data_IF_677601809784
#
_entry.id   IF_677601809784
#
_cell.length_a   1.000
_cell.length_b   1.000
_cell.length_c   1.000
_cell.angle_alpha   90.00
_cell.angle_beta   90.00
_cell.angle_gamma   90.00
#
_symmetry.space_group_name_H-M   'P 1'
#
loop_
_entity.id
_entity.type
_entity.pdbx_description
1 polymer ?
#
# COMPACT_ATOMS: atom_id res chain seq x y z
N UNK A 1 1.73 7.48 11.96
CA UNK A 1 2.70 7.69 10.42
C UNK A 1 2.13 5.81 9.57
N UNK A 2 1.67 5.76 8.49
CA UNK A 2 1.05 5.38 7.78
C UNK A 2 2.75 4.73 6.53
N UNK A 3 2.44 3.31 7.76
CA UNK A 3 4.02 2.31 7.01
C UNK A 3 3.59 0.93 5.98
N UNK A 4 3.66 1.58 4.57
CA UNK A 4 3.88 0.18 3.72
C UNK A 4 4.68 -0.65 4.30
N UNK A 5 5.57 -0.56 5.02
CA UNK A 5 6.64 -1.56 5.39
C UNK A 5 6.35 -2.59 6.38
N UNK A 6 4.32 -1.96 7.15
CA UNK A 6 4.41 -2.65 8.24
C UNK A 6 3.06 -3.87 7.29
N UNK A 7 2.21 -3.34 6.66
CA UNK A 7 1.26 -4.30 5.13
C UNK A 7 2.12 -5.48 4.54
N UNK A 8 3.55 -4.77 4.12
CA UNK A 8 4.29 -5.53 3.36
C UNK A 8 4.79 -7.16 4.76
N UNK A 9 5.63 -6.54 5.82
CA UNK A 9 5.61 -7.25 7.01
C UNK A 9 4.62 -8.50 7.58
N UNK A 10 3.21 -7.84 7.62
CA UNK A 10 2.21 -8.49 7.43
C UNK A 10 1.94 -9.40 6.48
N UNK A 11 2.27 -9.29 5.22
CA UNK A 11 1.71 -10.01 3.99
C UNK A 11 2.49 -11.49 4.12
N UNK A 12 4.15 -10.91 4.27
CA UNK A 12 5.11 -11.90 4.59
C UNK A 12 5.04 -13.03 5.44
N UNK A 13 4.59 -12.79 6.62
CA UNK A 13 4.36 -13.52 7.60
C UNK A 13 3.13 -14.18 7.78
N UNK A 14 1.67 -14.36 6.56
CA UNK A 14 0.86 -14.99 6.46
C UNK A 14 -0.10 -14.45 7.19
N UNK A 15 0.07 -13.17 7.68
CA UNK A 15 -1.41 -12.12 8.58
C UNK A 15 -1.79 -11.61 7.79
N UNK A 16 -2.94 -11.99 6.35
CA UNK A 16 -3.35 -11.56 5.46
C UNK A 16 -4.17 -10.72 5.63
N UNK A 17 -4.87 -10.91 7.03
CA UNK A 17 -6.34 -9.83 6.85
C UNK A 17 -5.77 -8.75 6.98
N UNK A 18 -4.57 -8.50 8.45
CA UNK A 18 -4.06 -7.40 8.83
C UNK A 18 -3.46 -6.07 8.16
N UNK A 19 -2.41 -7.92 7.31
CA UNK A 19 -1.96 -7.19 6.03
C UNK A 19 -2.63 -6.18 5.08
N UNK A 20 -3.82 -6.83 4.66
CA UNK A 20 -4.82 -5.73 4.05
C UNK A 20 -5.47 -4.82 4.75
N UNK A 21 -5.78 -4.57 5.80
CA UNK A 21 -6.04 -3.24 6.53
C UNK A 21 -5.03 -2.16 6.66
N UNK A 22 -3.50 -2.85 7.12
CA UNK A 22 -2.87 -1.89 6.64
C UNK A 22 -2.59 -1.39 5.90
N UNK A 23 -2.58 -1.72 4.60
CA UNK A 23 -2.89 -2.24 2.69
C UNK A 23 -3.75 -0.50 2.86
N UNK A 24 -4.68 -1.11 3.28
CA UNK A 24 -6.29 0.02 3.10
C UNK A 24 -5.70 1.54 3.47
N UNK A 25 -5.16 1.62 4.70
CA UNK A 25 -4.56 2.86 5.10
C UNK A 25 -3.60 3.57 4.66
N UNK A 26 -2.50 2.54 3.59
CA UNK A 26 -1.66 3.54 3.00
C UNK A 26 -2.35 3.66 1.89
N UNK A 27 -3.01 2.90 1.25
CA UNK A 27 -3.64 3.16 0.24
C UNK A 27 -4.47 4.82 -0.12
N UNK A 28 -5.66 4.86 0.82
CA UNK A 28 -6.22 5.77 1.22
C UNK A 28 -5.49 6.69 1.68
N UNK A 29 -4.21 6.72 2.12
CA UNK A 29 -3.44 7.87 2.36
C UNK A 29 -2.53 8.53 1.23
N UNK A 30 -1.89 7.37 0.39
CA UNK A 30 -1.47 7.80 -0.99
C UNK A 30 -2.33 8.54 -1.88
N UNK A 31 -2.92 7.99 -1.93
CA UNK A 31 -4.52 8.47 -2.89
C UNK A 31 -4.92 9.99 -2.51
N UNK A 32 -5.16 10.11 -1.14
CA UNK A 32 -5.78 11.58 -0.95
C UNK A 32 -4.57 12.58 -0.95
N UNK A 33 -3.07 12.45 -1.60
CA UNK A 33 -2.32 13.30 -1.25
C UNK A 33 -1.35 13.26 -2.66
N UNK A 34 -1.82 12.42 -3.29
CA UNK A 34 -1.41 12.38 -4.72
C UNK A 34 -0.71 13.55 -5.45
N UNK A 35 -1.15 14.60 -5.33
CA UNK A 35 -0.37 15.94 -5.53
C UNK A 35 1.22 16.28 -4.81
N UNK A 36 0.97 16.14 -3.80
CA UNK A 36 2.03 15.75 -2.84
C UNK A 36 3.29 14.83 -3.11
N UNK A 37 3.09 13.89 -3.91
CA UNK A 37 3.76 13.07 -3.84
C UNK A 37 4.36 12.56 -5.49
N UNK A 38 3.19 13.23 -6.71
CA UNK A 38 3.51 12.81 -7.66
C UNK A 38 4.95 13.11 -7.91
N UNK A 39 5.31 14.02 -7.68
CA UNK A 39 6.91 14.19 -8.15
C UNK A 39 7.89 13.62 -7.90
N UNK A 40 7.72 12.65 -6.89
CA UNK A 40 8.43 11.34 -6.24
C UNK A 40 8.43 10.20 -6.39
N UNK A 41 6.54 10.32 -6.33
CA UNK A 41 5.83 8.74 -5.97
C UNK A 41 4.80 8.71 -7.13
N UNK A 42 4.92 7.59 -7.97
CA UNK A 42 3.74 7.11 -9.33
C UNK A 42 3.03 6.65 -8.17
N UNK A 43 1.69 7.23 -7.86
CA UNK A 43 0.56 6.43 -6.98
C UNK A 43 -0.08 5.51 -7.53
N UNK A 44 -0.38 5.30 -9.04
CA UNK A 44 -0.85 4.37 -9.09
C UNK A 44 -0.11 3.25 -10.07
N UNK A 45 1.05 3.69 -10.35
CA UNK A 45 2.43 2.21 -10.22
C UNK A 45 1.78 1.48 -8.87
N UNK A 46 2.46 2.10 -7.83
CA UNK A 46 2.10 1.62 -6.55
C UNK A 46 1.48 0.41 -6.22
N UNK A 47 0.07 1.10 -6.64
CA UNK A 47 -1.16 0.31 -6.57
C UNK A 47 -1.09 -1.01 -7.61
N UNK A 48 -0.99 -0.75 -8.97
CA UNK A 48 -0.41 -1.77 -9.67
C UNK A 48 0.09 -3.27 -8.78
N UNK A 49 1.33 -2.46 -8.39
CA UNK A 49 2.71 -3.48 -7.91
C UNK A 49 2.10 -4.03 -6.62
N UNK A 50 1.49 -3.01 -5.64
CA UNK A 50 0.51 -4.34 -4.54
C UNK A 50 -0.44 -5.10 -5.15
N UNK A 51 -1.47 -4.72 -6.49
CA UNK A 51 -2.00 -5.44 -6.73
C UNK A 51 -1.56 -6.97 -7.06
N UNK A 52 -0.65 -6.67 -8.54
CA UNK A 52 -0.15 -7.52 -9.22
C UNK A 52 1.15 -8.85 -8.84
N UNK A 53 1.94 -7.99 -8.13
CA UNK A 53 2.43 -8.51 -7.29
C UNK A 53 2.97 -8.68 -5.90
N UNK A 54 2.38 -8.28 -4.82
CA UNK A 54 2.25 -8.44 -3.77
C UNK A 54 1.45 -8.69 -2.78
N UNK A 55 0.38 -9.34 -3.42
CA UNK A 55 -0.73 -10.16 -3.21
C UNK A 55 -1.70 -9.57 -2.21
N UNK A 56 -1.76 -7.99 -2.33
CA UNK A 56 -2.87 -6.58 -1.89
C UNK A 56 -4.10 -6.65 -2.74
N UNK A 57 -5.46 -6.19 -2.05
CA UNK A 57 -6.48 -6.04 -2.49
C UNK A 57 -6.65 -4.96 -2.60
N UNK A 58 -8.08 -3.69 -3.56
CA UNK A 58 -8.68 -2.61 -3.83
C UNK A 58 -9.27 -2.28 -2.25
#
# INVERSE_FOLDING_TARGET
VVKMAKALYLQATGKTRQAQDEWRNVLNYIRGHELLFQSNLDVYRVIEVAKNYAGFHL
#
